data_IF_728523138142
#
_entry.id   IF_728523138142
#
_cell.length_a   1.000
_cell.length_b   1.000
_cell.length_c   1.000
_cell.angle_alpha   90.00
_cell.angle_beta   90.00
_cell.angle_gamma   90.00
#
_symmetry.space_group_name_H-M   'P 1'
#
loop_
_entity.id
_entity.type
_entity.pdbx_description
1 polymer ?
#
# COMPACT_ATOMS: atom_id res chain seq x y z
N UNK A 1 -27.11 14.13 41.74
CA UNK A 1 -26.72 13.17 40.60
C UNK A 1 -26.11 14.00 39.29
N UNK A 2 -25.13 13.42 38.70
CA UNK A 2 -24.92 14.20 37.30
C UNK A 2 -25.44 13.28 36.39
N UNK A 3 -26.00 14.24 35.52
CA UNK A 3 -26.73 13.38 34.53
C UNK A 3 -25.95 12.49 33.21
N UNK A 4 -26.43 11.06 33.30
CA UNK A 4 -25.72 10.16 32.31
C UNK A 4 -25.24 10.75 31.15
N UNK A 5 -24.04 10.75 30.82
CA UNK A 5 -23.29 11.20 29.74
C UNK A 5 -24.19 10.23 28.19
N UNK A 6 -24.48 11.25 27.84
CA UNK A 6 -25.08 10.49 26.49
C UNK A 6 -23.96 9.59 25.74
N UNK A 7 -24.36 8.62 24.90
CA UNK A 7 -23.47 7.81 24.68
C UNK A 7 -22.56 8.19 23.37
N UNK A 8 -21.35 8.23 23.39
CA UNK A 8 -20.59 8.80 22.11
C UNK A 8 -21.32 7.88 20.59
N UNK A 9 -21.61 8.73 19.54
CA UNK A 9 -21.96 8.56 18.38
C UNK A 9 -20.69 7.44 18.22
N UNK A 10 -20.27 6.43 17.42
CA UNK A 10 -19.58 5.25 17.14
C UNK A 10 -19.01 6.82 16.06
N UNK A 11 -17.25 7.02 16.26
CA UNK A 11 -16.63 7.44 15.05
C UNK A 11 -16.78 7.09 13.91
N UNK A 12 -17.15 7.42 12.82
CA UNK A 12 -16.67 7.13 11.35
C UNK A 12 -15.32 6.50 11.10
N UNK A 13 -15.48 5.49 10.17
CA UNK A 13 -13.86 4.84 10.01
C UNK A 13 -13.16 5.80 9.67
N UNK A 14 -12.21 6.00 10.15
CA UNK A 14 -11.09 6.66 10.24
C UNK A 14 -9.71 6.21 9.69
N UNK A 15 -8.62 6.60 9.37
CA UNK A 15 -7.26 5.96 8.86
C UNK A 15 -7.74 5.04 7.60
N UNK A 16 -6.98 3.68 7.52
CA UNK A 16 -6.82 2.78 6.75
C UNK A 16 -8.01 1.80 7.46
N UNK A 17 -8.69 1.89 6.44
CA UNK A 17 -9.93 0.55 6.82
C UNK A 17 -9.66 -0.71 5.82
N UNK A 18 -8.93 -0.77 4.81
CA UNK A 18 -9.07 -2.13 4.30
C UNK A 18 -7.42 -2.27 3.57
N UNK A 19 -6.77 -2.96 3.63
CA UNK A 19 -5.67 -4.11 2.21
C UNK A 19 -6.41 -4.83 1.38
N UNK A 20 -5.59 -4.75 0.52
CA UNK A 20 -6.13 -5.86 -0.71
C UNK A 20 -4.80 -6.43 -1.14
N UNK A 21 -4.41 -7.52 -1.25
CA UNK A 21 -2.88 -8.17 -1.55
C UNK A 21 -3.80 -8.93 -2.54
N UNK A 22 -2.83 -9.31 -3.61
CA UNK A 22 -2.08 -10.67 -4.33
C UNK A 22 -1.20 -10.57 -5.18
N UNK A 23 -0.95 -11.68 -5.44
CA UNK A 23 0.66 -12.37 -5.93
C UNK A 23 1.64 -12.39 -4.87
N UNK A 24 1.55 -11.82 -3.70
CA UNK A 24 2.54 -11.82 -2.60
C UNK A 24 3.06 -12.54 -1.85
N UNK A 25 3.65 -13.67 -1.56
CA UNK A 25 4.20 -15.17 -0.87
C UNK A 25 3.10 -15.60 -0.73
N UNK A 26 2.65 -16.31 0.24
CA UNK A 26 1.51 -17.01 0.28
C UNK A 26 -0.14 -16.94 -0.42
N UNK A 27 0.30 -15.60 -0.40
CA UNK A 27 -1.17 -14.93 -1.20
C UNK A 27 -1.37 -15.19 -2.45
N UNK A 28 -1.51 -16.11 -3.27
CA UNK A 28 -1.65 -16.03 -4.71
C UNK A 28 -2.86 -15.47 -5.53
N UNK A 29 -4.20 -15.17 -4.51
CA UNK A 29 -5.12 -15.15 -4.97
C UNK A 29 -5.53 -13.53 -4.25
N UNK A 30 -6.01 -12.88 -5.24
CA UNK A 30 -6.91 -11.79 -4.32
C UNK A 30 -7.34 -11.81 -2.90
N UNK A 31 -6.65 -11.29 -1.87
CA UNK A 31 -6.91 -11.59 -0.18
C UNK A 31 -7.20 -10.08 0.13
N UNK A 32 -8.83 -9.77 0.51
CA UNK A 32 -8.86 -8.62 1.10
C UNK A 32 -8.99 -8.65 2.88
N UNK A 33 -8.77 -7.93 3.82
CA UNK A 33 -9.14 -7.76 4.77
C UNK A 33 -9.28 -6.05 5.53
N UNK A 34 -10.41 -6.21 6.36
CA UNK A 34 -11.14 -5.04 7.08
C UNK A 34 -9.88 -5.00 8.06
N UNK A 35 -10.05 -3.40 7.85
CA UNK A 35 -9.30 -2.94 8.94
C UNK A 35 -9.77 -2.21 10.40
N UNK A 36 -10.54 -2.57 11.12
CA UNK A 36 -11.33 -2.02 12.47
C UNK A 36 -10.23 -1.36 13.22
N UNK A 37 -10.54 -0.81 14.19
CA UNK A 37 -10.00 -0.05 15.01
C UNK A 37 -9.07 -0.68 16.33
N UNK A 38 -9.70 -2.23 16.16
CA UNK A 38 -8.74 -3.47 16.54
C UNK A 38 -9.07 -4.09 15.87
N UNK A 39 -7.86 -4.63 14.79
CA UNK A 39 -7.59 -5.71 14.11
C UNK A 39 -6.52 -7.14 14.61
N UNK A 40 -6.87 -8.45 15.09
CA UNK A 40 -6.08 -9.14 15.34
C UNK A 40 -6.03 -10.36 13.92
N UNK A 41 -4.59 -10.51 13.72
CA UNK A 41 -4.06 -11.05 13.08
C UNK A 41 -3.12 -12.54 13.43
N UNK A 42 -4.30 -13.46 14.00
CA UNK A 42 -3.90 -15.01 14.78
C UNK A 42 -4.24 -15.75 13.52
N UNK A 43 -3.33 -17.12 13.80
CA UNK A 43 -3.26 -18.25 13.02
C UNK A 43 -1.73 -19.21 13.02
N UNK A 44 -1.35 -20.24 12.04
CA UNK A 44 -0.28 -20.88 11.83
C UNK A 44 0.89 -19.84 11.49
N UNK A 45 1.99 -20.35 12.08
CA UNK A 45 3.02 -19.97 10.67
C UNK A 45 2.93 -20.18 9.74
N UNK A 46 3.49 -18.80 8.77
CA UNK A 46 3.62 -19.20 7.23
C UNK A 46 2.03 -18.65 6.82
N UNK A 47 0.84 -18.70 7.47
CA UNK A 47 -0.31 -18.37 7.27
C UNK A 47 -0.50 -17.39 6.58
N UNK A 48 0.19 -16.30 6.05
CA UNK A 48 0.10 -14.94 5.30
C UNK A 48 0.05 -14.32 6.02
N UNK A 49 0.22 -13.98 7.52
CA UNK A 49 -0.28 -13.19 8.69
C UNK A 49 0.49 -11.60 8.37
N UNK A 50 1.95 -12.18 8.02
CA UNK A 50 2.97 -10.96 7.74
C UNK A 50 3.08 -10.84 6.38
N UNK A 51 2.63 -11.50 5.45
CA UNK A 51 2.23 -11.98 4.01
C UNK A 51 1.20 -10.31 3.68
N UNK A 52 -0.05 -10.18 4.13
CA UNK A 52 -0.95 -9.39 4.09
C UNK A 52 -0.13 -8.02 5.27
N UNK A 53 0.21 -7.85 5.43
CA UNK A 53 0.80 -6.59 6.13
C UNK A 53 2.11 -5.98 5.67
N UNK A 54 2.84 -7.06 4.27
CA UNK A 54 3.90 -6.59 4.52
C UNK A 54 4.09 -5.57 3.30
N UNK A 55 3.15 -5.40 1.85
CA UNK A 55 2.84 -4.61 1.23
C UNK A 55 2.45 -3.51 1.37
N UNK A 56 1.67 -3.17 2.69
CA UNK A 56 1.60 -1.87 3.53
C UNK A 56 2.55 -0.96 4.15
N UNK A 57 4.07 -1.64 4.66
CA UNK A 57 4.85 -1.24 5.07
C UNK A 57 5.96 -1.29 3.65
N UNK A 58 5.82 -2.00 2.50
CA UNK A 58 6.46 -1.48 1.41
C UNK A 58 6.28 0.14 1.17
N UNK A 59 4.61 0.27 1.02
CA UNK A 59 4.28 1.36 0.93
C UNK A 59 5.12 2.53 1.23
N UNK A 60 4.43 2.26 2.84
CA UNK A 60 5.52 3.11 4.13
C UNK A 60 7.04 3.78 3.66
N UNK A 61 7.75 2.39 3.59
CA UNK A 61 9.20 3.00 3.71
C UNK A 61 9.40 3.55 2.32
N UNK A 62 8.56 3.26 0.97
CA UNK A 62 9.10 4.18 -0.76
C UNK A 62 8.45 5.43 -0.03
N UNK A 63 7.53 5.69 0.56
CA UNK A 63 6.99 7.01 1.33
C UNK A 63 8.01 7.90 1.71
N UNK A 64 8.53 7.40 2.47
CA UNK A 64 9.31 8.12 3.70
C UNK A 64 10.75 8.73 3.02
N UNK A 65 11.14 7.70 1.88
CA UNK A 65 12.73 8.31 2.22
C UNK A 65 12.82 9.44 1.05
N UNK A 66 13.91 10.67 0.93
CA UNK A 66 14.04 11.52 0.53
C UNK A 66 14.34 11.40 -0.95
N UNK A 67 14.04 10.26 -1.32
CA UNK A 67 14.48 10.56 -2.72
C UNK A 67 13.62 9.50 -3.73
N UNK A 68 13.92 9.16 -5.10
CA UNK A 68 12.79 8.25 -5.59
C UNK A 68 13.61 7.03 -5.34
N UNK A 69 12.70 5.82 -4.61
CA UNK A 69 13.43 4.42 -4.97
C UNK A 69 13.20 3.56 -6.08
N UNK A 70 12.01 3.97 -6.90
CA UNK A 70 11.53 3.25 -7.82
C UNK A 70 10.07 3.09 -7.53
N UNK A 71 9.51 2.47 -7.97
CA UNK A 71 8.07 2.14 -7.68
C UNK A 71 7.71 1.60 -6.40
N UNK A 72 8.45 0.76 -5.49
CA UNK A 72 8.49 0.57 -4.06
C UNK A 72 10.03 -0.12 -3.78
N UNK A 73 10.44 0.75 -2.42
CA UNK A 73 11.35 0.55 -1.74
C UNK A 73 11.70 -0.94 -1.26
N UNK A 74 12.23 -1.90 -1.51
CA UNK A 74 12.31 -3.03 -1.54
C UNK A 74 12.94 -3.57 -0.22
N UNK A 75 14.30 -3.01 0.11
CA UNK A 75 15.49 -3.00 1.45
C UNK A 75 15.12 -1.22 1.89
N UNK A 76 14.55 -1.76 3.26
CA UNK A 76 14.11 -0.43 3.94
C UNK A 76 14.37 -0.85 5.71
N UNK A 77 14.26 -0.33 6.42
CA UNK A 77 13.52 -0.56 7.76
C UNK A 77 12.77 -1.48 8.37
N UNK A 78 11.29 -1.05 7.32
CA UNK A 78 10.23 -2.11 8.01
C UNK A 78 10.71 -3.11 7.27
N UNK A 79 10.32 -3.52 5.85
CA UNK A 79 10.85 -4.69 5.10
C UNK A 79 12.16 -5.03 4.74
N UNK A 80 12.77 -6.19 4.40
CA UNK A 80 14.32 -6.40 3.42
C UNK A 80 13.56 -6.93 2.49
N UNK A 81 14.15 -6.93 1.12
CA UNK A 81 13.82 -8.44 -0.05
C UNK A 81 15.09 -7.79 -1.13
N UNK A 82 15.44 -8.87 -1.41
CA UNK A 82 16.75 -8.16 -2.39
C UNK A 82 16.27 -8.29 -3.54
N UNK A 83 14.90 -8.71 -4.11
CA UNK A 83 15.03 -9.28 -4.99
C UNK A 83 13.00 -8.89 -5.75
N UNK A 84 12.69 -8.53 -6.71
CA UNK A 84 11.20 -8.68 -6.42
C UNK A 84 10.45 -9.91 -6.63
N UNK A 85 11.24 -10.77 -7.43
CA UNK A 85 11.20 -12.17 -6.91
C UNK A 85 10.95 -12.81 -6.10
N UNK A 86 11.23 -12.43 -4.62
CA UNK A 86 11.38 -12.82 -3.60
C UNK A 86 9.72 -12.67 -3.08
N UNK A 87 9.31 -11.22 -3.44
CA UNK A 87 7.89 -11.07 -3.21
C UNK A 87 7.06 -11.90 -3.74
N UNK A 88 7.01 -12.40 -4.96
CA UNK A 88 6.25 -12.97 -5.97
C UNK A 88 5.43 -14.42 -5.46
N UNK A 89 4.52 -14.31 -5.32
CA UNK A 89 4.24 -16.12 -4.90
C UNK A 89 4.34 -16.88 -6.10
N UNK A 90 5.21 -18.08 -5.52
CA UNK A 90 5.30 -19.18 -6.40
C UNK A 90 4.13 -20.17 -5.66
N UNK A 91 3.78 -20.65 -7.19
CA UNK A 91 2.80 -22.20 -7.28
C UNK A 91 4.29 -23.44 -7.17
N UNK A 92 3.61 -24.37 -6.21
CA UNK A 92 4.75 -25.13 -6.35
C UNK A 92 4.57 -25.94 -7.96
N UNK A 93 5.58 -26.41 -8.85
CA UNK A 93 5.66 -26.77 -10.25
C UNK A 93 4.55 -26.13 -10.87
N UNK A 94 4.43 -24.64 -10.72
CA UNK A 94 3.28 -23.46 -11.44
C UNK A 94 4.35 -22.39 -12.11
N UNK A 95 4.19 -21.36 -13.00
CA UNK A 95 4.41 -19.95 -13.03
C UNK A 95 4.58 -19.11 -11.88
N UNK A 96 5.48 -18.82 -11.63
CA UNK A 96 5.54 -17.15 -10.23
C UNK A 96 4.17 -16.71 -11.05
N UNK A 97 3.78 -15.77 -9.88
CA UNK A 97 2.76 -14.81 -10.16
C UNK A 97 3.30 -13.75 -11.21
N UNK A 98 2.99 -12.97 -12.18
CA UNK A 98 3.55 -11.89 -13.52
C UNK A 98 3.23 -10.79 -12.59
N UNK A 99 2.40 -10.58 -11.46
CA UNK A 99 1.99 -9.42 -11.11
C UNK A 99 1.84 -9.07 -9.23
N UNK A 100 2.35 -8.16 -8.94
CA UNK A 100 1.79 -8.13 -7.23
C UNK A 100 0.26 -6.96 -7.70
N UNK A 101 -0.43 -7.28 -7.13
CA UNK A 101 -1.64 -6.04 -6.20
C UNK A 101 -1.60 -5.82 -5.13
N UNK A 102 -1.11 -4.33 -4.95
CA UNK A 102 -1.74 -3.98 -3.43
C UNK A 102 -2.67 -2.62 -3.41
N UNK A 103 -4.08 -3.09 -2.80
CA UNK A 103 -4.97 -1.68 -3.19
C UNK A 103 -4.99 -1.77 -1.27
N UNK A 104 -5.27 -0.25 -1.18
CA UNK A 104 -5.91 0.19 -0.01
C UNK A 104 -6.99 1.43 0.08
N UNK A 105 -7.83 0.45 1.09
CA UNK A 105 -9.12 1.85 1.25
C UNK A 105 -8.67 2.49 2.59
N UNK A 106 -9.38 4.02 2.78
CA UNK A 106 -8.97 4.89 3.33
C UNK A 106 -10.46 5.68 4.27
N UNK A 107 -10.64 6.23 4.67
CA UNK A 107 -11.39 6.44 5.81
C UNK A 107 -13.35 5.99 5.48
N UNK A 108 -12.92 4.45 5.06
CA UNK A 108 -14.22 3.74 4.17
C UNK A 108 -14.79 4.58 3.30
N UNK A 109 -13.94 5.06 2.45
CA UNK A 109 -14.49 5.98 0.87
C UNK A 109 -13.98 5.96 -0.04
N UNK A 110 -12.54 6.09 0.17
CA UNK A 110 -11.61 6.19 -1.41
C UNK A 110 -10.33 5.21 -1.11
N UNK A 111 -10.31 4.50 -2.21
CA UNK A 111 -9.49 3.18 -2.14
C UNK A 111 -8.50 3.56 -3.56
N UNK A 112 -7.24 3.26 -3.50
CA UNK A 112 -6.38 2.72 -4.52
C UNK A 112 -5.92 1.69 -4.79
N UNK A 113 -5.24 1.32 -5.87
CA UNK A 113 -4.96 0.37 -5.70
C UNK A 113 -4.09 -0.24 -7.33
N UNK A 114 -2.69 -0.39 -6.61
CA UNK A 114 -1.81 -0.62 -7.50
C UNK A 114 -1.32 -1.90 -8.14
N UNK A 115 -1.01 -1.91 -9.48
CA UNK A 115 -0.38 -3.38 -10.17
C UNK A 115 0.89 -3.26 -10.60
N UNK A 116 1.49 -4.08 -9.71
CA UNK A 116 2.97 -4.01 -10.45
C UNK A 116 3.69 -5.05 -10.57
N UNK A 117 4.92 -4.96 -11.63
CA UNK A 117 5.26 -6.22 -12.19
C UNK A 117 6.93 -6.30 -11.80
N UNK A 118 7.65 -7.37 -12.21
CA UNK A 118 9.14 -7.42 -12.11
C UNK A 118 9.17 -6.57 -13.00
N UNK A 119 10.76 -5.75 -12.63
CA UNK A 119 11.16 -4.94 -13.93
C UNK A 119 12.43 -5.97 -14.29
N UNK A 120 13.73 -5.39 -15.36
CA UNK A 120 14.40 -5.89 -15.46
C UNK A 120 15.43 -5.87 -14.74
N UNK A 121 15.83 -5.15 -13.77
CA UNK A 121 16.66 -4.90 -12.68
C UNK A 121 16.54 -5.24 -11.53
N UNK A 122 15.61 -6.61 -11.59
CA UNK A 122 15.71 -6.88 -10.08
C UNK A 122 14.11 -6.31 -9.09
N UNK A 123 13.87 -4.74 -9.63
CA UNK A 123 12.78 -4.14 -8.94
C UNK A 123 11.73 -4.18 -9.50
N UNK A 124 10.48 -3.40 -8.72
CA UNK A 124 9.60 -3.61 -9.48
C UNK A 124 8.86 -1.95 -10.01
N UNK A 125 8.69 -2.79 -11.34
CA UNK A 125 7.35 -1.48 -12.01
C UNK A 125 6.51 -1.34 -12.01
N UNK A 126 5.57 -0.50 -11.26
CA UNK A 126 4.38 0.46 -10.95
C UNK A 126 3.79 0.20 -12.45
N UNK A 127 2.65 -0.47 -13.00
CA UNK A 127 2.31 -1.18 -14.42
C UNK A 127 1.10 -0.14 -14.54
N UNK A 128 0.14 0.01 -13.44
CA UNK A 128 -1.44 0.35 -13.47
C UNK A 128 -1.29 1.01 -11.66
N UNK A 129 -2.57 2.44 -11.97
CA UNK A 129 -2.69 2.84 -10.54
C UNK A 129 -4.33 2.94 -10.75
N UNK A 130 -5.46 2.59 -9.72
CA UNK A 130 -6.50 2.62 -9.96
C UNK A 130 -7.28 3.00 -8.93
N UNK A 131 -7.50 4.40 -9.02
CA UNK A 131 -9.11 5.12 -7.91
C UNK A 131 -9.83 5.06 -7.75
N UNK A 132 -10.93 5.24 -6.77
CA UNK A 132 -12.57 5.06 -6.85
C UNK A 132 -12.41 5.42 -5.67
N UNK A 133 -13.71 5.98 -5.24
CA UNK A 133 -14.33 6.97 -4.43
C UNK A 133 -16.06 7.35 -4.32
N UNK A 134 -16.02 8.42 -3.49
CA UNK A 134 -17.68 8.65 -3.76
C UNK A 134 -17.57 9.88 -4.86
N UNK A 135 -18.76 9.51 -5.91
CA UNK A 135 -18.57 10.06 -6.63
C UNK A 135 -17.74 9.46 -7.94
N UNK A 136 -16.76 8.90 -7.55
CA UNK A 136 -15.91 8.35 -8.90
C UNK A 136 -16.20 6.61 -9.13
N UNK A 137 -16.69 6.08 -9.92
CA UNK A 137 -17.02 4.84 -10.20
C UNK A 137 -15.66 4.19 -10.48
N UNK A 138 -14.38 4.20 -10.87
CA UNK A 138 -13.25 4.23 -10.63
C UNK A 138 -12.59 4.86 -11.74
N UNK A 139 -11.56 5.32 -11.88
CA UNK A 139 -10.27 5.83 -12.14
C UNK A 139 -8.92 4.84 -12.83
N UNK A 140 -8.27 4.99 -13.83
CA UNK A 140 -7.52 3.70 -14.13
C UNK A 140 -6.40 4.28 -15.25
N UNK A 141 -5.21 4.28 -14.91
CA UNK A 141 -4.04 4.89 -14.75
C UNK A 141 -2.99 3.78 -15.60
N UNK A 142 -2.44 4.15 -16.38
CA UNK A 142 -1.37 2.83 -16.70
C UNK A 142 0.49 3.67 -17.11
N UNK A 143 1.07 2.79 -16.88
CA UNK A 143 2.70 3.71 -17.40
C UNK A 143 2.54 3.09 -19.06
N UNK A 144 3.52 3.85 -19.67
CA UNK A 144 3.60 3.48 -20.85
C UNK A 144 4.42 2.57 -21.03
N UNK A 145 4.50 1.21 -21.95
CA UNK A 145 5.71 0.38 -22.06
C UNK A 145 6.82 1.59 -22.96
N UNK A 146 8.17 1.38 -22.18
CA UNK A 146 9.75 1.81 -23.10
C UNK A 146 10.07 2.91 -22.21
N UNK A 147 8.75 4.08 -21.32
CA UNK A 147 8.92 4.78 -20.73
C UNK A 147 10.05 4.84 -19.23
N UNK A 148 11.48 5.27 -19.08
CA UNK A 148 12.09 5.12 -18.20
C UNK A 148 11.37 5.51 -16.59
N UNK A 149 11.23 4.53 -15.93
CA UNK A 149 10.62 5.20 -14.76
C UNK A 149 10.76 6.27 -14.16
N UNK A 150 12.22 6.68 -14.08
CA UNK A 150 12.82 8.25 -13.74
C UNK A 150 12.18 9.30 -14.78
N UNK A 151 11.33 8.70 -15.91
CA UNK A 151 11.38 9.62 -17.22
C UNK A 151 9.51 10.36 -17.03
N UNK A 152 8.80 9.90 -16.00
CA UNK A 152 7.87 9.91 -15.47
C UNK A 152 7.79 11.00 -14.40
N UNK A 153 8.94 10.42 -14.33
CA UNK A 153 9.48 12.45 -13.04
C UNK A 153 9.38 13.35 -13.93
N UNK A 154 9.96 13.41 -15.19
CA UNK A 154 10.31 14.63 -15.72
C UNK A 154 9.18 15.13 -16.37
N UNK A 155 8.30 14.46 -16.74
CA UNK A 155 7.33 14.42 -17.64
C UNK A 155 5.92 14.63 -16.57
N UNK A 156 6.03 14.51 -15.48
CA UNK A 156 4.56 14.86 -14.10
C UNK A 156 3.87 13.90 -14.45
N UNK A 157 3.86 12.34 -14.34
CA UNK A 157 3.43 11.22 -14.47
C UNK A 157 3.36 10.35 -13.28
N UNK A 158 4.03 10.30 -12.72
CA UNK A 158 4.46 9.45 -11.41
C UNK A 158 4.93 10.10 -10.06
N UNK A 159 3.99 10.23 -8.94
CA UNK A 159 4.21 10.38 -7.48
C UNK A 159 4.16 9.82 -6.83
N UNK A 160 5.67 8.98 -6.03
CA UNK A 160 6.57 7.91 -5.27
C UNK A 160 5.46 6.70 -5.78
N UNK A 161 4.62 5.63 -4.92
CA UNK A 161 3.92 4.59 -5.51
C UNK A 161 3.33 4.78 -6.08
N UNK A 162 2.77 5.88 -6.54
CA UNK A 162 1.24 5.68 -7.16
C UNK A 162 1.39 6.62 -9.12
N UNK A 163 0.61 6.48 -9.98
CA UNK A 163 0.57 6.61 -11.22
C UNK A 163 -0.28 8.11 -11.15
N UNK A 164 -0.37 9.23 -11.50
CA UNK A 164 -1.34 10.62 -11.24
C UNK A 164 -1.17 11.26 -12.79
N UNK A 165 -1.44 11.05 -13.85
CA UNK A 165 -0.71 11.71 -15.22
C UNK A 165 -1.30 12.98 -15.26
N UNK A 166 -0.41 13.57 -15.67
CA UNK A 166 -1.02 15.22 -15.71
C UNK A 166 -1.87 15.31 -17.39
N UNK A 167 -2.87 16.21 -16.92
CA UNK A 167 -3.62 16.58 -18.03
C UNK A 167 -3.39 17.08 -18.87
N UNK A 168 -3.36 16.71 -20.23
CA UNK A 168 -2.66 17.33 -21.41
C UNK A 168 -3.97 18.22 -21.73
N UNK A 169 -3.34 19.57 -22.51
CA UNK A 169 -4.24 21.02 -22.92
C UNK A 169 -5.15 20.37 -24.48
N UNK A 170 -6.42 20.69 -23.42
CA UNK A 170 -7.63 19.83 -24.61
C UNK A 170 -8.41 18.87 -24.42
N UNK A 171 -8.29 18.62 -23.11
CA UNK A 171 -8.59 17.08 -22.83
C UNK A 171 -10.18 17.52 -21.96
N UNK A 172 -11.14 16.13 -22.57
CA UNK A 172 -12.12 16.49 -21.76
C UNK A 172 -12.79 16.38 -20.48
N UNK A 173 -13.93 17.64 -20.07
CA UNK A 173 -14.32 17.70 -18.31
C UNK A 173 -13.92 16.27 -17.59
N UNK A 174 -14.20 15.39 -18.23
CA UNK A 174 -14.17 14.40 -17.17
C UNK A 174 -13.04 14.02 -16.68
N UNK A 175 -11.76 14.08 -17.47
CA UNK A 175 -10.64 13.50 -17.38
C UNK A 175 -9.96 14.63 -16.52
N UNK A 176 -10.29 15.47 -16.86
CA UNK A 176 -9.80 16.39 -16.02
C UNK A 176 -10.09 16.51 -14.03
N UNK A 177 -11.53 15.97 -14.48
CA UNK A 177 -12.63 15.71 -13.05
C UNK A 177 -11.66 14.57 -12.23
N UNK A 178 -10.94 12.96 -13.22
CA UNK A 178 -10.30 12.18 -12.36
C UNK A 178 -9.27 12.45 -12.04
N UNK A 179 -8.43 13.55 -12.70
CA UNK A 179 -6.93 13.72 -12.47
C UNK A 179 -7.01 14.63 -10.95
N UNK A 180 -8.11 15.23 -10.98
CA UNK A 180 -8.08 16.20 -10.10
C UNK A 180 -8.93 15.27 -8.65
N UNK A 181 -9.65 14.29 -8.87
CA UNK A 181 -9.73 13.60 -7.70
C UNK A 181 -9.34 12.19 -7.54
N UNK A 182 -8.05 11.98 -8.71
CA UNK A 182 -6.43 11.03 -8.40
C UNK A 182 -5.56 12.08 -7.44
N UNK A 183 -5.72 13.30 -7.79
CA UNK A 183 -4.09 14.23 -7.04
C UNK A 183 -5.20 14.55 -5.75
N UNK A 184 -6.21 14.58 -5.53
CA UNK A 184 -6.82 14.99 -3.97
C UNK A 184 -6.60 13.60 -2.80
N UNK A 185 -7.15 12.29 -3.68
CA UNK A 185 -6.93 11.73 -3.25
C UNK A 185 -5.90 10.39 -2.64
N UNK A 186 -4.22 10.93 -3.84
CA UNK A 186 -3.19 10.86 -3.20
C UNK A 186 -3.15 11.08 -2.38
N UNK A 187 -2.73 12.58 -1.68
CA UNK A 187 -2.20 13.04 -1.00
C UNK A 187 -2.37 12.77 0.69
N UNK A 188 -4.19 12.33 0.18
CA UNK A 188 -4.77 11.32 1.80
C UNK A 188 -4.40 9.98 1.91
N UNK A 189 -4.19 8.99 0.78
CA UNK A 189 -3.45 8.05 0.65
C UNK A 189 -1.96 7.93 1.49
N UNK A 190 -1.24 9.12 1.05
CA UNK A 190 0.39 8.67 1.77
C UNK A 190 0.37 9.51 3.35
N UNK A 191 -0.97 10.62 3.43
CA UNK A 191 -0.79 10.62 5.01
C UNK A 191 -1.40 9.64 5.59
N UNK A 192 -2.10 9.12 5.43
CA UNK A 192 -2.86 7.74 6.05
C UNK A 192 -1.46 6.66 6.25
N UNK A 193 -0.87 6.15 5.09
CA UNK A 193 -0.01 5.53 5.15
C UNK A 193 1.82 6.03 6.03
N UNK A 194 2.40 7.36 5.69
CA UNK A 194 2.87 7.76 6.70
C UNK A 194 2.41 7.70 8.26
N UNK A 195 1.56 8.12 8.67
CA UNK A 195 1.39 7.98 10.13
C UNK A 195 0.78 6.69 10.61
N UNK A 196 1.14 5.59 10.01
CA UNK A 196 1.12 4.05 10.27
C UNK A 196 2.41 3.42 11.54
N UNK A 197 2.53 3.47 12.34
CA UNK A 197 3.74 3.31 13.30
C UNK A 197 3.52 1.73 13.61
N UNK A 198 5.03 1.42 13.04
CA UNK A 198 5.29 -0.26 12.51
C UNK A 198 6.28 -0.29 13.58
N UNK A 199 5.78 -1.33 14.59
CA UNK A 199 6.41 -1.23 15.77
C UNK A 199 6.84 -2.87 15.32
N UNK A 200 8.41 -3.18 15.41
CA UNK A 200 8.58 -4.44 14.85
C UNK A 200 8.84 -5.34 16.10
N UNK A 201 8.25 -6.71 16.11
CA UNK A 201 8.33 -7.58 16.89
C UNK A 201 9.55 -7.54 17.74
N UNK A 202 9.80 -7.67 18.91
CA UNK A 202 10.89 -7.74 19.91
C UNK A 202 11.12 -9.12 19.69
N UNK A 203 12.50 -9.84 18.75
CA UNK A 203 13.06 -10.63 19.12
C UNK A 203 14.09 -10.46 19.46
N UNK A 204 13.99 -10.62 21.20
CA UNK A 204 15.08 -11.04 21.77
C UNK A 204 14.34 -12.04 23.04
N UNK A 205 15.17 -12.45 23.57
CA UNK A 205 14.69 -12.96 24.80
C UNK A 205 14.80 -12.20 26.26
N UNK A 206 13.45 -12.04 26.46
CA UNK A 206 12.85 -10.98 27.33
C UNK A 206 13.95 -11.35 28.71
N UNK A 207 14.56 -10.57 28.21
CA UNK A 207 16.06 -10.39 29.78
C UNK A 207 14.64 -9.25 30.82
N UNK A 208 14.79 -10.20 31.91
CA UNK A 208 14.66 -9.18 33.47
C UNK A 208 14.93 -7.94 33.43
N UNK A 209 14.67 -7.28 33.09
CA UNK A 209 15.32 -5.70 33.32
C UNK A 209 15.14 -5.05 35.04
N UNK A 210 14.59 -5.88 35.67
CA UNK A 210 14.11 -5.58 36.84
C UNK A 210 14.86 -5.98 37.84
N UNK A 211 15.76 -5.47 38.82
CA UNK A 211 16.61 -6.23 40.28
C UNK A 211 15.58 -6.98 40.75
N UNK A 212 15.76 -8.34 40.81
CA UNK A 212 15.25 -9.48 41.88
C UNK A 212 15.54 -8.48 43.11
N UNK A 213 15.11 -8.48 44.53
CA UNK A 213 15.78 -8.68 45.48
C UNK A 213 15.35 -9.79 46.12
N UNK A 214 17.13 -10.03 46.66
CA UNK A 214 17.07 -11.23 47.21
C UNK A 214 16.19 -11.30 48.99
#
# INVERSE_FOLDING_TARGET
MSPPRKPKKPKEPEGITKITVKGFKSLANETSIDIRPLTILAGANSSGKSSIMQPLLLLKQTLEVGYDPGALLLDGPNVRFTSADQLLTRVAGGAQSSELVVGIEVDGETAVTNVLSPAQDQSLALRQTTYSGPGLRAATFRSQPGVPQAATDRAGVRHGPFLVPRPEEGQSGDRLLAWGFAMLDRERFEERIRELIHLPGLRGNPERAYRTTA
#
